data_IF_449188556709
#
_entry.id   IF_449188556709
#
_cell.length_a   1.000
_cell.length_b   1.000
_cell.length_c   1.000
_cell.angle_alpha   90.00
_cell.angle_beta   90.00
_cell.angle_gamma   90.00
#
_symmetry.space_group_name_H-M   'P 1'
#
loop_
_entity.id
_entity.type
_entity.pdbx_description
1 polymer ?
#
# COMPACT_ATOMS: atom_id res chain seq x y z
N UNK A 1 19.15 -31.60 9.09
CA UNK A 1 18.53 -33.47 8.53
C UNK A 1 19.25 -33.53 7.20
N UNK A 2 19.86 -34.55 6.56
CA UNK A 2 20.40 -34.90 5.26
C UNK A 2 19.41 -35.34 4.81
N UNK A 3 18.17 -35.21 3.85
CA UNK A 3 17.32 -35.83 3.40
C UNK A 3 17.94 -37.25 2.74
N UNK A 4 18.30 -38.07 3.13
CA UNK A 4 19.12 -38.73 2.11
C UNK A 4 18.19 -40.18 2.66
N UNK A 5 16.77 -40.16 2.41
CA UNK A 5 15.75 -41.22 2.22
C UNK A 5 15.14 -41.52 1.32
N UNK A 6 15.22 -41.83 0.55
CA UNK A 6 15.04 -42.27 -0.91
C UNK A 6 13.17 -42.34 -0.82
N UNK A 7 12.69 -40.96 -0.99
CA UNK A 7 10.60 -40.65 -1.11
C UNK A 7 10.56 -41.10 -2.19
N UNK A 8 11.39 -41.62 -3.74
CA UNK A 8 10.96 -41.87 -4.66
C UNK A 8 10.84 -40.53 -5.27
N UNK A 9 9.38 -40.49 -6.15
CA UNK A 9 9.04 -39.94 -6.90
C UNK A 9 7.83 -38.76 -6.13
N UNK A 10 7.78 -39.30 -5.03
CA UNK A 10 6.56 -38.43 -3.80
C UNK A 10 6.91 -36.78 -3.58
N UNK A 11 5.76 -36.52 -3.15
CA UNK A 11 6.20 -35.31 -2.50
C UNK A 11 6.69 -35.01 -1.16
N UNK A 12 7.08 -33.77 -0.67
CA UNK A 12 8.50 -34.32 0.52
C UNK A 12 7.22 -33.05 1.33
N UNK A 13 6.78 -33.03 2.42
CA UNK A 13 6.40 -32.27 3.57
C UNK A 13 6.95 -32.29 5.08
N UNK A 14 7.62 -31.26 4.96
CA UNK A 14 8.08 -30.87 6.42
C UNK A 14 7.67 -29.65 7.53
N UNK A 15 6.83 -30.10 8.26
CA UNK A 15 6.08 -29.46 9.27
C UNK A 15 6.98 -28.88 9.93
N UNK A 16 7.45 -27.53 9.92
CA UNK A 16 8.60 -26.97 11.13
C UNK A 16 7.98 -25.87 12.02
N UNK A 17 8.48 -26.00 13.38
CA UNK A 17 8.29 -25.74 14.61
C UNK A 17 9.42 -24.64 15.20
N UNK A 18 8.93 -23.74 15.92
CA UNK A 18 10.63 -22.98 16.32
C UNK A 18 11.64 -22.41 15.28
N UNK A 19 12.30 -21.93 15.95
CA UNK A 19 13.71 -21.67 14.66
C UNK A 19 14.25 -22.45 14.09
N UNK A 20 14.08 -22.33 12.98
CA UNK A 20 15.21 -23.22 11.68
C UNK A 20 16.17 -22.56 11.24
N UNK A 21 17.38 -22.97 11.39
CA UNK A 21 18.31 -22.51 10.10
C UNK A 21 18.43 -23.60 9.28
N UNK A 22 17.92 -22.86 7.90
CA UNK A 22 18.10 -23.63 6.58
C UNK A 22 19.24 -23.63 5.82
N UNK A 23 19.96 -23.27 6.32
CA UNK A 23 21.72 -22.91 5.92
C UNK A 23 21.94 -24.13 5.10
N UNK A 24 22.03 -24.24 3.58
CA UNK A 24 22.28 -25.52 2.73
C UNK A 24 22.22 -25.00 1.26
N UNK A 25 22.34 -25.74 0.34
CA UNK A 25 22.58 -25.85 -1.11
C UNK A 25 21.56 -27.07 -1.51
N UNK A 26 20.24 -26.49 -2.04
CA UNK A 26 19.63 -27.48 -2.30
C UNK A 26 19.60 -27.92 -4.04
N UNK A 27 20.19 -28.44 -4.33
CA UNK A 27 20.49 -29.25 -5.56
C UNK A 27 20.10 -30.79 -5.96
N UNK A 28 20.41 -31.30 -6.75
CA UNK A 28 20.14 -32.96 -7.28
C UNK A 28 20.23 -33.97 -6.04
N UNK A 29 20.15 -33.77 -4.84
CA UNK A 29 20.14 -34.42 -3.96
C UNK A 29 19.30 -35.20 -3.33
N UNK A 30 17.82 -34.93 -3.86
CA UNK A 30 16.65 -35.36 -3.46
C UNK A 30 16.23 -36.16 -4.99
N UNK A 31 15.35 -37.35 -4.50
CA UNK A 31 14.31 -38.18 -5.12
C UNK A 31 13.29 -37.21 -5.20
N UNK A 32 12.45 -36.46 -4.71
CA UNK A 32 11.11 -36.12 -4.27
C UNK A 32 10.65 -35.26 -5.39
N UNK A 33 9.61 -35.62 -5.97
CA UNK A 33 9.08 -34.76 -6.82
C UNK A 33 8.69 -33.07 -6.73
N UNK A 34 8.50 -32.75 -5.39
CA UNK A 34 8.68 -31.42 -5.01
C UNK A 34 8.43 -31.11 -3.16
N UNK A 35 8.76 -30.54 -2.96
CA UNK A 35 9.42 -30.37 -1.42
C UNK A 35 8.17 -29.22 -0.87
N UNK A 36 7.44 -29.14 0.40
CA UNK A 36 6.91 -28.36 0.99
C UNK A 36 7.59 -28.08 2.54
N UNK A 37 7.88 -27.26 2.73
CA UNK A 37 8.24 -26.32 4.08
C UNK A 37 6.79 -25.72 4.39
N UNK A 38 6.26 -26.18 5.84
CA UNK A 38 5.12 -25.49 6.32
C UNK A 38 5.31 -24.85 7.38
N UNK A 39 5.21 -23.73 8.26
CA UNK A 39 5.25 -23.48 9.42
C UNK A 39 4.08 -23.80 10.68
N UNK A 40 4.52 -24.04 11.54
CA UNK A 40 4.27 -23.90 12.77
C UNK A 40 3.84 -22.65 13.69
N UNK A 41 2.84 -22.48 14.72
CA UNK A 41 2.62 -21.28 15.37
C UNK A 41 4.25 -20.64 15.36
N UNK A 42 4.50 -19.62 15.07
CA UNK A 42 5.64 -18.81 15.50
C UNK A 42 6.92 -19.21 14.73
N UNK A 43 7.08 -20.51 13.56
CA UNK A 43 7.94 -21.00 12.95
C UNK A 43 8.79 -19.81 12.43
N UNK A 44 10.18 -19.84 12.71
CA UNK A 44 11.22 -18.91 12.13
C UNK A 44 12.33 -19.61 10.51
N UNK A 45 12.78 -18.97 9.81
CA UNK A 45 13.51 -19.24 8.92
C UNK A 45 14.64 -18.18 9.01
N UNK A 46 15.90 -18.54 9.54
CA UNK A 46 16.83 -18.57 9.18
C UNK A 46 18.24 -18.74 8.72
N UNK A 47 19.20 -18.14 8.61
CA UNK A 47 20.57 -18.38 7.47
C UNK A 47 20.54 -18.32 6.07
N UNK A 48 20.91 -19.30 5.11
CA UNK A 48 20.97 -18.66 3.63
C UNK A 48 20.59 -19.76 2.96
N UNK A 49 19.35 -19.89 2.46
CA UNK A 49 18.81 -20.72 1.39
C UNK A 49 19.48 -20.59 0.21
N UNK A 50 20.40 -21.31 -0.60
CA UNK A 50 20.27 -21.31 -1.50
C UNK A 50 19.95 -22.03 -2.33
N UNK A 51 18.95 -21.90 -3.80
CA UNK A 51 18.22 -23.16 -4.51
C UNK A 51 18.91 -23.19 -5.59
N UNK A 52 19.71 -24.23 -6.21
CA UNK A 52 20.47 -24.07 -7.48
C UNK A 52 19.91 -25.15 -8.40
N UNK A 53 19.95 -25.12 -9.87
CA UNK A 53 19.22 -26.13 -10.98
C UNK A 53 19.77 -27.29 -10.19
N UNK A 54 17.99 -28.12 -10.75
CA UNK A 54 18.26 -29.60 -10.63
C UNK A 54 17.21 -29.74 -8.91
N UNK A 55 17.10 -28.47 -8.43
CA UNK A 55 16.27 -28.56 -7.51
C UNK A 55 14.86 -29.11 -7.70
N UNK A 56 13.85 -29.78 -7.22
CA UNK A 56 12.64 -29.79 -7.49
C UNK A 56 11.33 -28.82 -6.97
N UNK A 57 10.53 -28.86 -7.50
CA UNK A 57 9.55 -27.67 -6.80
C UNK A 57 10.00 -27.49 -5.66
N UNK A 58 9.57 -26.25 -5.10
CA UNK A 58 9.84 -25.93 -3.27
C UNK A 58 8.76 -24.93 -3.45
N UNK A 59 7.90 -24.98 -1.77
CA UNK A 59 6.92 -24.44 -1.45
C UNK A 59 7.44 -23.93 -0.04
N UNK A 60 7.40 -22.74 0.10
CA UNK A 60 7.66 -22.23 1.25
C UNK A 60 6.29 -21.46 2.01
N UNK A 61 5.95 -21.94 3.42
CA UNK A 61 4.54 -21.53 3.95
C UNK A 61 4.56 -21.28 5.20
N UNK A 62 4.03 -19.99 5.51
CA UNK A 62 3.68 -19.24 6.67
C UNK A 62 4.79 -19.03 7.76
N UNK A 63 5.96 -19.01 7.41
CA UNK A 63 7.20 -18.70 8.26
C UNK A 63 7.65 -16.86 8.32
N UNK A 64 7.98 -16.30 9.44
CA UNK A 64 8.53 -15.56 10.01
C UNK A 64 10.14 -15.62 9.15
N UNK A 65 10.49 -15.31 8.41
CA UNK A 65 11.88 -15.39 7.61
C UNK A 65 12.45 -13.96 7.54
N UNK A 66 14.08 -14.22 7.95
CA UNK A 66 14.97 -13.70 8.28
C UNK A 66 16.24 -14.08 7.93
N UNK A 67 16.20 -15.43 6.55
CA UNK A 67 17.10 -15.63 5.81
C UNK A 67 17.30 -14.92 4.88
N UNK A 68 18.68 -14.90 4.38
CA UNK A 68 18.33 -14.57 2.98
C UNK A 68 18.67 -15.97 2.11
N UNK A 69 17.52 -15.81 0.70
CA UNK A 69 16.88 -16.62 -0.12
C UNK A 69 17.69 -16.60 -1.54
N UNK A 70 18.61 -17.30 -1.92
CA UNK A 70 19.03 -17.00 -3.65
C UNK A 70 18.68 -18.61 -4.08
N UNK A 71 17.71 -17.88 -5.40
CA UNK A 71 17.15 -18.79 -6.22
C UNK A 71 18.06 -19.02 -7.55
N UNK A 72 18.78 -20.04 -7.87
CA UNK A 72 19.59 -20.18 -9.30
C UNK A 72 19.15 -21.53 -9.90
N UNK A 73 17.82 -21.78 -9.67
CA UNK A 73 17.22 -22.84 -10.83
C UNK A 73 15.79 -22.66 -11.29
N UNK A 74 15.90 -23.27 -12.14
CA UNK A 74 14.57 -23.41 -13.03
C UNK A 74 13.39 -23.92 -13.06
N UNK A 75 13.02 -24.77 -11.93
CA UNK A 75 12.06 -25.04 -11.09
C UNK A 75 11.58 -24.32 -9.93
N UNK A 76 10.40 -24.12 -9.77
CA UNK A 76 9.65 -23.03 -9.64
C UNK A 76 9.76 -22.79 -8.16
N UNK A 77 10.09 -21.78 -7.20
CA UNK A 77 9.74 -21.26 -5.88
C UNK A 77 8.50 -20.85 -5.72
N UNK A 78 7.70 -20.94 -5.02
CA UNK A 78 6.16 -20.97 -3.97
C UNK A 78 6.46 -20.26 -2.92
N UNK A 79 6.32 -18.60 -2.49
CA UNK A 79 6.44 -18.37 -1.13
C UNK A 79 4.73 -17.90 -0.77
N UNK A 80 4.18 -18.33 0.41
CA UNK A 80 3.15 -17.97 0.69
C UNK A 80 2.77 -17.62 1.92
N UNK A 81 2.23 -16.73 2.46
CA UNK A 81 1.79 -16.48 3.74
C UNK A 81 3.04 -15.96 5.05
N UNK A 82 4.02 -15.68 3.95
CA UNK A 82 5.64 -15.37 4.85
C UNK A 82 5.61 -14.31 5.29
N UNK A 83 6.46 -13.50 6.42
CA UNK A 83 6.73 -12.22 6.61
C UNK A 83 8.15 -11.96 6.86
N UNK A 84 9.26 -11.53 5.93
CA UNK A 84 10.25 -11.00 5.92
C UNK A 84 10.29 -9.83 6.95
N UNK A 85 11.38 -10.14 7.28
CA UNK A 85 12.01 -9.59 8.50
C UNK A 85 13.75 -9.32 8.43
N UNK A 86 14.08 -7.53 8.59
CA UNK A 86 15.66 -7.66 8.88
C UNK A 86 16.08 -8.45 10.07
N UNK A 87 17.26 -9.52 9.42
CA UNK A 87 17.78 -9.95 10.70
C UNK A 87 19.29 -9.62 11.56
N UNK A 88 18.87 -7.84 11.16
CA UNK A 88 19.84 -7.12 12.19
C UNK A 88 19.36 -7.02 13.85
N UNK A 89 18.07 -7.51 14.06
CA UNK A 89 17.31 -8.48 15.02
C UNK A 89 18.32 -9.78 15.65
N UNK A 90 18.65 -10.53 14.58
CA UNK A 90 19.64 -11.46 15.11
C UNK A 90 20.65 -11.83 14.82
N UNK A 91 21.65 -10.64 14.64
CA UNK A 91 23.30 -10.94 14.83
C UNK A 91 23.56 -11.05 13.93
N UNK A 92 23.29 -12.21 12.78
CA UNK A 92 23.80 -12.61 11.43
C UNK A 92 23.34 -12.59 10.18
N UNK A 93 23.66 -11.79 9.50
CA UNK A 93 24.11 -11.64 8.24
C UNK A 93 25.49 -11.59 7.59
N UNK A 94 26.02 -12.85 7.32
CA UNK A 94 27.67 -12.70 6.85
C UNK A 94 27.17 -12.19 5.72
N UNK A 95 28.76 -10.79 5.78
CA UNK A 95 28.88 -10.15 4.57
C UNK A 95 29.67 -10.69 3.45
N UNK A 96 28.80 -11.49 2.42
CA UNK A 96 29.83 -11.87 1.26
C UNK A 96 30.38 -10.55 1.22
N UNK A 97 32.02 -10.77 1.29
CA UNK A 97 32.95 -9.95 1.47
C UNK A 97 32.66 -8.91 0.36
N UNK A 98 32.17 -8.28 -0.91
CA UNK A 98 31.83 -7.85 -1.40
C UNK A 98 30.72 -7.12 -2.42
N UNK A 99 29.83 -7.89 -1.67
CA UNK A 99 27.96 -6.73 -1.40
C UNK A 99 28.00 -5.96 -0.59
N UNK A 100 27.82 -4.55 -1.25
CA UNK A 100 27.29 -3.78 -0.02
C UNK A 100 25.61 -3.83 1.03
N UNK A 101 24.76 -4.45 -0.28
CA UNK A 101 23.27 -4.37 0.30
C UNK A 101 23.59 -6.04 0.12
N UNK A 102 23.15 -7.22 0.67
CA UNK A 102 22.18 -8.29 0.30
C UNK A 102 21.10 -8.20 0.22
N UNK A 103 19.94 -9.02 -0.56
CA UNK A 103 18.57 -8.39 -0.22
C UNK A 103 18.37 -10.01 -0.04
N UNK A 104 16.59 -9.68 0.84
CA UNK A 104 16.36 -10.94 1.52
C UNK A 104 16.03 -12.08 0.51
N UNK A 105 15.84 -12.42 -0.92
CA UNK A 105 15.50 -12.67 -1.57
C UNK A 105 16.02 -12.19 -3.17
N UNK A 106 17.23 -13.13 -3.91
CA UNK A 106 17.44 -12.85 -5.16
C UNK A 106 17.07 -13.86 -5.87
N UNK A 107 16.20 -13.54 -7.34
CA UNK A 107 15.60 -14.50 -8.04
C UNK A 107 16.63 -14.49 -9.49
N UNK A 108 17.42 -15.47 -9.22
CA UNK A 108 18.81 -15.39 -10.68
C UNK A 108 17.81 -16.50 -11.58
N UNK A 109 17.74 -15.88 -12.51
CA UNK A 109 16.88 -17.25 -13.66
C UNK A 109 15.71 -17.54 -12.78
N UNK A 110 15.09 -18.66 -13.82
CA UNK A 110 14.03 -19.82 -12.83
C UNK A 110 12.90 -18.54 -12.39
N UNK A 111 11.65 -19.24 -12.02
CA UNK A 111 10.04 -18.84 -11.70
C UNK A 111 9.85 -18.64 -10.08
N UNK A 112 10.01 -17.49 -9.71
CA UNK A 112 9.64 -17.38 -8.40
C UNK A 112 7.87 -16.67 -8.28
N UNK A 113 7.18 -17.54 -7.50
CA UNK A 113 5.60 -16.60 -6.97
C UNK A 113 5.69 -16.08 -5.78
N UNK A 114 4.75 -14.98 -5.34
CA UNK A 114 4.20 -14.54 -3.71
C UNK A 114 3.74 -14.53 -3.50
N UNK A 115 2.60 -14.52 -2.52
CA UNK A 115 1.08 -14.32 -2.63
C UNK A 115 1.45 -14.33 -0.88
N UNK A 116 0.10 -13.61 -0.58
CA UNK A 116 -0.03 -13.20 0.74
C UNK A 116 0.86 -13.01 1.80
N UNK A 117 2.10 -11.85 0.92
CA UNK A 117 3.39 -12.25 2.07
C UNK A 117 3.92 -10.46 2.24
N UNK A 118 4.79 -10.28 3.66
CA UNK A 118 5.12 -9.31 4.16
C UNK A 118 6.44 -8.98 3.83
N UNK A 119 6.94 -7.67 3.74
CA UNK A 119 8.29 -7.19 3.71
C UNK A 119 8.32 -5.97 4.39
N UNK A 120 9.15 -6.16 5.70
CA UNK A 120 9.51 -4.92 6.44
C UNK A 120 10.60 -4.64 6.44
N UNK A 121 10.86 -3.45 6.81
CA UNK A 121 11.93 -2.72 7.38
C UNK A 121 13.05 -3.55 6.74
N UNK A 122 13.69 -3.85 5.01
CA UNK A 122 14.37 -4.88 4.76
C UNK A 122 15.55 -3.63 3.58
N UNK A 123 16.81 -3.42 4.17
CA UNK A 123 17.57 -2.28 3.02
C UNK A 123 17.30 -3.45 1.30
N UNK A 124 17.26 -4.03 1.31
CA UNK A 124 16.58 -4.47 -0.32
C UNK A 124 15.61 -5.54 -0.23
N UNK A 125 14.56 -5.71 -0.47
CA UNK A 125 13.46 -6.78 -0.23
C UNK A 125 14.22 -8.03 -1.39
N UNK A 126 13.63 -7.65 -2.57
CA UNK A 126 13.80 -8.62 -3.60
C UNK A 126 14.73 -7.80 -4.77
N UNK A 127 15.56 -8.75 -5.62
CA UNK A 127 16.60 -8.95 -6.73
C UNK A 127 16.33 -9.60 -7.58
N UNK A 128 15.68 -9.08 -8.76
CA UNK A 128 15.40 -9.84 -9.96
C UNK A 128 16.66 -10.08 -10.88
N UNK A 129 17.47 -11.24 -11.14
CA UNK A 129 18.34 -11.00 -12.49
C UNK A 129 17.96 -12.32 -13.27
N UNK A 130 17.41 -11.43 -14.14
CA UNK A 130 17.35 -12.55 -15.82
C UNK A 130 16.21 -13.43 -15.26
N UNK A 131 15.31 -13.64 -14.12
CA UNK A 131 14.16 -14.41 -14.39
C UNK A 131 12.61 -14.14 -14.31
N UNK A 132 11.86 -14.89 -13.79
CA UNK A 132 10.44 -14.52 -13.85
C UNK A 132 9.69 -14.50 -12.10
N UNK A 133 9.52 -13.09 -11.78
CA UNK A 133 8.87 -12.97 -10.59
C UNK A 133 7.24 -12.38 -10.89
N UNK A 134 6.54 -13.54 -9.93
CA UNK A 134 5.29 -12.92 -9.59
C UNK A 134 4.97 -12.72 -8.36
N UNK A 135 4.02 -11.79 -8.04
CA UNK A 135 3.51 -11.13 -6.92
C UNK A 135 2.53 -11.06 -6.76
N UNK A 136 1.50 -11.62 -5.70
CA UNK A 136 0.11 -10.72 -5.69
C UNK A 136 -0.17 -11.22 -4.15
N UNK A 137 -1.04 -10.11 -3.69
CA UNK A 137 -1.94 -9.67 -2.03
C UNK A 137 -0.87 -9.57 -1.48
N UNK A 138 0.29 -8.96 -1.77
CA UNK A 138 1.57 -8.70 -0.64
C UNK A 138 2.10 -7.24 0.06
N UNK A 139 2.42 -7.07 0.34
CA UNK A 139 2.62 -5.53 1.02
C UNK A 139 4.38 -5.73 1.25
N UNK A 140 5.03 -4.28 1.29
CA UNK A 140 6.58 -4.01 1.34
C UNK A 140 5.97 -2.63 1.84
N UNK A 141 6.86 -2.19 3.35
CA UNK A 141 6.58 -1.39 4.17
C UNK A 141 8.10 -0.95 4.66
N UNK A 142 8.37 -0.14 4.68
CA UNK A 142 9.67 0.39 5.36
C UNK A 142 10.91 0.07 4.83
N UNK A 143 10.89 -0.53 3.75
CA UNK A 143 11.85 -0.73 3.13
C UNK A 143 12.75 0.08 2.69
N UNK A 144 13.65 0.42 2.71
CA UNK A 144 14.71 1.38 1.75
C UNK A 144 14.65 0.99 0.44
N UNK A 145 14.90 -0.11 -0.55
CA UNK A 145 14.45 -0.30 -1.73
C UNK A 145 13.88 -2.01 -1.42
N UNK A 146 12.65 -1.36 -2.50
CA UNK A 146 11.53 -3.05 -1.97
C UNK A 146 12.11 -3.65 -3.12
N UNK A 147 12.12 -3.59 -4.57
CA UNK A 147 12.05 -4.38 -5.35
C UNK A 147 13.54 -3.61 -6.70
N UNK A 148 14.42 -4.59 -6.56
CA UNK A 148 15.48 -3.99 -7.65
C UNK A 148 15.27 -5.33 -8.96
N UNK A 149 15.38 -4.90 -9.73
CA UNK A 149 15.20 -5.52 -11.32
C UNK A 149 16.19 -5.10 -12.37
N UNK A 150 16.95 -6.37 -12.46
CA UNK A 150 17.69 -5.76 -13.33
C UNK A 150 17.88 -6.11 -14.62
N UNK A 151 17.35 -7.21 -14.91
CA UNK A 151 16.20 -7.72 -15.85
C UNK A 151 15.30 -9.07 -15.98
N UNK A 152 14.79 -9.66 -17.11
CA UNK A 152 13.71 -10.95 -16.26
C UNK A 152 12.46 -10.25 -16.63
N UNK A 153 11.21 -10.88 -16.16
CA UNK A 153 10.08 -10.24 -16.00
C UNK A 153 9.45 -10.37 -15.04
N UNK A 154 8.47 -9.19 -14.08
CA UNK A 154 8.10 -9.45 -13.10
C UNK A 154 6.65 -8.62 -13.40
N UNK A 155 5.97 -9.67 -12.54
CA UNK A 155 4.74 -9.39 -12.36
C UNK A 155 3.91 -8.98 -10.92
N UNK A 156 3.10 -7.92 -10.94
CA UNK A 156 3.19 -7.42 -9.18
C UNK A 156 1.43 -7.09 -9.04
N UNK A 157 0.42 -7.79 -8.70
CA UNK A 157 -0.70 -8.15 -8.49
C UNK A 157 -0.88 -7.72 -7.08
N UNK A 158 -2.77 -6.72 -7.17
CA UNK A 158 -2.94 -6.50 -5.64
C UNK A 158 -2.14 -6.03 -4.60
N UNK A 159 -0.94 -5.72 -4.87
CA UNK A 159 0.41 -5.23 -3.73
C UNK A 159 0.51 -3.99 -3.37
N UNK A 160 0.42 -3.18 -2.18
CA UNK A 160 0.84 -2.08 -1.71
C UNK A 160 2.55 -1.71 -1.49
N UNK A 161 3.29 -0.79 -1.73
CA UNK A 161 4.48 -0.76 -1.12
C UNK A 161 4.00 1.28 -0.65
N UNK A 162 4.54 0.75 0.84
CA UNK A 162 4.23 1.94 1.62
C UNK A 162 5.10 2.42 2.36
N UNK A 163 5.73 3.69 2.63
CA UNK A 163 6.56 4.24 3.50
C UNK A 163 8.06 3.88 3.24
N UNK A 164 8.83 3.72 2.18
CA UNK A 164 9.49 3.18 1.55
C UNK A 164 10.75 4.21 2.39
N UNK A 165 11.69 3.88 2.29
CA UNK A 165 13.19 5.08 2.16
C UNK A 165 13.72 5.56 1.81
N UNK A 166 13.87 4.28 0.31
CA UNK A 166 14.48 4.56 -1.20
C UNK A 166 13.58 4.44 -2.10
N UNK A 167 13.53 3.70 -3.18
CA UNK A 167 12.64 3.19 -3.96
C UNK A 167 12.06 2.25 -3.60
N UNK A 168 10.62 1.95 -4.01
CA UNK A 168 9.81 1.08 -3.97
C UNK A 168 9.90 0.04 -5.24
N UNK A 169 10.22 0.75 -6.66
CA UNK A 169 10.85 -0.04 -7.70
C UNK A 169 11.80 0.57 -8.55
N UNK A 170 12.73 -0.19 -8.46
CA UNK A 170 14.03 -0.06 -9.30
C UNK A 170 14.28 -0.65 -10.24
N UNK A 171 13.80 -0.60 -11.73
CA UNK A 171 14.05 -1.33 -12.89
C UNK A 171 14.87 -0.57 -13.53
N UNK A 172 16.03 -1.47 -13.82
CA UNK A 172 17.10 -1.77 -14.78
C UNK A 172 17.19 -1.76 -16.13
N UNK A 173 16.30 -3.32 -16.47
CA UNK A 173 15.83 -3.96 -17.27
C UNK A 173 14.97 -4.92 -17.34
N UNK A 174 14.46 -5.35 -18.52
CA UNK A 174 13.61 -6.54 -18.18
C UNK A 174 11.90 -5.67 -18.40
N UNK A 175 11.12 -6.28 -18.26
CA UNK A 175 9.43 -5.79 -18.12
C UNK A 175 9.04 -6.35 -16.68
N UNK A 176 8.41 -5.08 -16.50
CA UNK A 176 7.35 -4.77 -14.87
C UNK A 176 6.21 -4.81 -15.59
N UNK A 177 5.35 -5.33 -15.02
CA UNK A 177 3.55 -5.15 -14.98
C UNK A 177 3.18 -5.26 -13.52
N UNK A 178 2.58 -3.60 -13.13
CA UNK A 178 1.70 -3.28 -12.03
C UNK A 178 0.51 -3.79 -12.65
N UNK A 179 -0.59 -4.71 -11.54
CA UNK A 179 -1.94 -4.30 -11.85
C UNK A 179 -2.96 -4.83 -10.69
N UNK A 180 -4.16 -4.81 -10.97
CA UNK A 180 -4.91 -5.77 -9.66
C UNK A 180 -4.83 -4.75 -8.68
N UNK A 181 -4.99 -3.04 -9.13
CA UNK A 181 -4.91 -2.69 -7.82
C UNK A 181 -3.93 -2.57 -6.80
N UNK A 182 -2.72 -2.86 -7.83
CA UNK A 182 -1.35 -2.31 -7.05
C UNK A 182 -1.02 -1.00 -6.73
N UNK A 183 -0.03 -1.19 -5.57
CA UNK A 183 -0.22 0.44 -5.61
C UNK A 183 1.58 0.99 -5.30
N UNK A 184 2.30 2.01 -5.27
CA UNK A 184 3.07 2.63 -4.88
C UNK A 184 2.81 4.30 -3.70
N UNK A 185 3.14 3.64 -2.45
CA UNK A 185 2.96 5.01 -1.67
C UNK A 185 3.89 5.32 -0.67
N UNK A 186 5.11 5.38 -1.63
CA UNK A 186 6.17 6.52 -0.38
C UNK A 186 6.19 8.11 -0.41
N UNK A 187 4.50 8.80 -0.64
CA UNK A 187 4.71 10.15 -0.52
C UNK A 187 5.26 11.11 -1.48
N UNK A 188 4.70 12.32 -1.66
CA UNK A 188 4.97 13.22 -2.56
C UNK A 188 6.28 13.30 -2.96
N UNK A 189 7.44 13.16 -2.49
CA UNK A 189 8.49 13.78 -2.41
C UNK A 189 9.62 12.78 -2.45
N UNK A 190 8.88 11.53 -2.64
CA UNK A 190 10.51 10.13 -2.81
C UNK A 190 10.34 9.38 -4.24
N UNK A 191 10.64 9.33 -4.53
CA UNK A 191 11.37 8.64 -6.18
C UNK A 191 10.89 6.79 -5.60
N UNK A 192 9.49 6.79 -5.84
CA UNK A 192 8.63 5.43 -5.83
C UNK A 192 8.93 4.32 -6.93
N UNK A 193 9.91 5.32 -7.90
CA UNK A 193 9.81 4.37 -9.43
C UNK A 193 11.22 4.75 -10.00
N UNK A 194 11.84 4.20 -10.61
CA UNK A 194 13.00 4.64 -10.72
C UNK A 194 13.41 3.55 -12.24
N UNK A 195 12.98 4.10 -13.65
CA UNK A 195 13.43 3.18 -14.80
C UNK A 195 14.55 3.74 -15.62
N UNK A 196 15.37 2.53 -16.25
CA UNK A 196 16.99 2.78 -16.49
C UNK A 196 16.09 2.84 -18.21
N UNK A 197 17.21 3.37 -19.00
CA UNK A 197 17.17 3.08 -20.48
C UNK A 197 17.25 1.52 -20.95
N UNK A 198 16.16 1.16 -21.67
CA UNK A 198 15.92 0.05 -21.75
C UNK A 198 14.81 -1.16 -21.30
N UNK A 199 14.54 -0.29 -19.79
CA UNK A 199 13.53 -1.15 -19.02
C UNK A 199 12.07 -0.58 -19.44
N UNK A 200 11.15 -1.98 -19.53
CA UNK A 200 9.88 -1.36 -19.28
C UNK A 200 8.70 -2.01 -18.37
N UNK A 201 8.59 -0.25 -18.08
CA UNK A 201 7.17 -0.83 -16.82
C UNK A 201 5.74 -0.04 -17.38
N UNK A 202 4.35 -1.28 -17.30
CA UNK A 202 3.22 -0.94 -17.04
C UNK A 202 2.36 -0.97 -16.29
N UNK A 203 1.34 -0.31 -16.13
CA UNK A 203 0.57 -0.33 -15.50
C UNK A 203 -0.97 -0.56 -16.12
N UNK A 204 -1.66 -2.08 -15.51
CA UNK A 204 -2.71 -2.19 -16.13
C UNK A 204 -3.90 -2.28 -15.39
N UNK A 205 -5.04 -1.40 -15.95
CA UNK A 205 -6.27 -1.31 -14.91
C UNK A 205 -6.76 -2.46 -14.20
N UNK A 206 -7.61 -2.51 -13.04
CA UNK A 206 -7.76 -1.53 -12.37
C UNK A 206 -7.21 -0.36 -11.17
N UNK A 207 -6.99 0.27 -11.15
CA UNK A 207 -6.12 0.90 -9.88
C UNK A 207 -7.27 1.03 -9.00
N UNK A 208 -6.27 1.11 -7.56
CA UNK A 208 -7.22 1.22 -6.45
C UNK A 208 -8.35 1.92 -6.43
N UNK A 209 -9.40 1.25 -5.83
CA UNK A 209 -10.61 2.78 -5.36
C UNK A 209 -10.03 4.08 -4.82
N UNK A 210 -10.26 5.58 -5.07
CA UNK A 210 -10.13 6.84 -4.92
C UNK A 210 -8.44 7.08 -5.89
N UNK A 211 -8.29 5.95 -6.64
CA UNK A 211 -7.00 6.73 -7.35
C UNK A 211 -7.12 6.11 -8.87
N UNK A 212 -6.24 6.68 -9.99
CA UNK A 212 -6.54 6.76 -11.22
C UNK A 212 -5.12 6.76 -11.97
N UNK A 213 -4.79 6.31 -13.37
CA UNK A 213 -3.45 5.91 -14.05
C UNK A 213 -4.34 6.82 -15.20
N UNK A 214 -3.25 7.85 -15.64
CA UNK A 214 -4.24 8.91 -16.79
C UNK A 214 -4.01 8.12 -17.72
N UNK A 215 -5.08 7.53 -18.76
CA UNK A 215 -4.37 6.52 -19.78
C UNK A 215 -5.76 7.28 -21.15
N UNK A 216 -5.59 7.81 -22.32
CA UNK A 216 -6.05 8.33 -23.15
C UNK A 216 -6.46 7.65 -24.38
N UNK A 217 -6.10 6.45 -24.71
CA UNK A 217 -6.43 5.61 -25.60
C UNK A 217 -6.97 4.33 -25.54
N UNK A 218 -7.60 4.38 -24.53
CA UNK A 218 -8.85 3.26 -23.88
C UNK A 218 -8.04 2.00 -23.93
N UNK A 219 -6.77 2.03 -24.02
CA UNK A 219 -6.04 0.54 -23.61
C UNK A 219 -5.94 -0.39 -22.26
N UNK A 220 -6.26 0.53 -20.96
CA UNK A 220 -6.55 0.61 -19.88
C UNK A 220 -4.88 0.42 -19.79
N UNK A 221 -4.14 0.40 -20.25
CA UNK A 221 -2.69 0.36 -19.82
C UNK A 221 -1.71 1.58 -19.73
N UNK A 222 -1.09 2.18 -18.77
CA UNK A 222 -0.51 3.04 -18.50
C UNK A 222 1.03 2.80 -18.73
N UNK A 223 1.68 3.56 -19.67
CA UNK A 223 3.03 3.46 -20.01
C UNK A 223 4.09 4.19 -19.31
N UNK A 224 5.23 3.99 -18.80
CA UNK A 224 5.39 4.83 -17.92
C UNK A 224 7.17 5.31 -19.14
N UNK A 225 7.30 6.24 -18.80
CA UNK A 225 8.55 6.78 -19.78
C UNK A 225 9.76 6.84 -18.71
N UNK A 226 11.00 6.28 -19.30
CA UNK A 226 12.56 6.00 -18.38
C UNK A 226 13.06 7.50 -17.72
N UNK A 227 13.10 7.11 -16.17
CA UNK A 227 13.25 8.19 -15.61
C UNK A 227 13.19 8.02 -14.00
N UNK A 228 13.40 8.95 -13.21
CA UNK A 228 12.48 8.96 -11.74
C UNK A 228 11.32 9.35 -11.54
N UNK A 229 10.32 8.67 -11.56
CA UNK A 229 8.70 8.91 -10.97
C UNK A 229 8.92 9.49 -9.23
N UNK A 230 8.62 10.49 -9.26
CA UNK A 230 7.95 10.69 -7.77
C UNK A 230 6.67 10.70 -7.43
N UNK A 231 6.54 10.55 -6.20
CA UNK A 231 5.36 10.46 -5.62
C UNK A 231 4.42 8.98 -5.20
N UNK A 232 3.23 9.40 -5.00
CA UNK A 232 2.31 8.21 -5.36
C UNK A 232 1.54 7.95 -6.53
N UNK A 233 2.18 6.64 -7.18
CA UNK A 233 0.94 5.96 -8.25
C UNK A 233 0.49 4.52 -8.10
N UNK A 234 -0.67 4.60 -8.57
CA UNK A 234 -1.89 4.79 -9.37
C UNK A 234 -2.10 6.66 -8.43
N UNK A 235 -1.94 7.52 -9.00
CA UNK A 235 -2.69 9.12 -8.42
C UNK A 235 -3.93 8.83 -7.89
N UNK A 236 -3.56 9.93 -6.27
CA UNK A 236 -5.04 10.27 -5.51
C UNK A 236 -6.20 10.63 -6.43
N UNK A 237 -7.33 10.69 -6.52
CA UNK A 237 -8.80 11.40 -7.11
C UNK A 237 -8.29 12.84 -6.67
N UNK A 238 -8.47 13.56 -7.38
CA UNK A 238 -8.61 15.39 -7.24
C UNK A 238 -9.74 15.03 -5.40
N UNK A 239 -9.59 16.08 -4.75
CA UNK A 239 -10.62 16.92 -3.73
C UNK A 239 -11.44 17.00 -4.10
N UNK A 240 -12.68 16.74 -4.36
CA UNK A 240 -13.81 17.34 -4.45
C UNK A 240 -14.58 16.36 -5.65
N UNK A 241 -14.03 15.64 -5.92
CA UNK A 241 -14.67 13.66 -6.19
C UNK A 241 -14.38 13.02 -5.62
N UNK A 242 -15.27 11.88 -5.85
CA UNK A 242 -15.58 10.36 -5.61
C UNK A 242 -14.69 9.67 -6.27
N UNK A 243 -13.66 8.76 -6.48
CA UNK A 243 -13.24 7.28 -6.87
C UNK A 243 -13.90 6.17 -6.37
N UNK A 244 -15.00 5.79 -6.31
CA UNK A 244 -15.88 4.69 -5.74
C UNK A 244 -16.29 3.74 -6.84
N UNK A 245 -15.66 3.73 -8.11
CA UNK A 245 -15.63 3.07 -9.09
C UNK A 245 -14.71 3.06 -9.69
N UNK A 246 -14.23 1.20 -10.50
CA UNK A 246 -13.34 0.84 -11.49
C UNK A 246 -13.40 1.42 -12.56
N UNK A 247 -14.55 1.49 -12.68
CA UNK A 247 -15.04 2.28 -14.87
C UNK A 247 -14.41 3.59 -15.04
N UNK A 248 -13.70 4.35 -14.02
CA UNK A 248 -13.64 5.61 -14.37
C UNK A 248 -11.99 6.13 -13.50
N UNK A 249 -11.05 4.87 -13.33
CA UNK A 249 -9.60 4.86 -12.63
C UNK A 249 -8.52 5.40 -14.09
N UNK A 250 -8.92 5.84 -14.89
CA UNK A 250 -8.77 6.52 -16.55
C UNK A 250 -7.73 7.65 -16.30
N UNK A 251 -8.54 8.48 -15.72
CA UNK A 251 -8.77 9.94 -15.22
C UNK A 251 -9.02 10.81 -14.39
N UNK A 252 -8.63 11.68 -13.95
CA UNK A 252 -8.57 12.64 -12.74
C UNK A 252 -10.05 12.88 -12.45
N UNK A 253 -10.50 13.31 -13.36
CA UNK A 253 -12.18 13.37 -12.88
C UNK A 253 -12.69 12.20 -11.85
N UNK A 254 -12.11 11.18 -12.27
CA UNK A 254 -12.40 10.00 -11.37
C UNK A 254 -13.73 9.39 -11.68
N UNK A 255 -14.51 9.20 -10.81
CA UNK A 255 -16.07 8.46 -10.78
C UNK A 255 -16.80 10.37 -11.00
N UNK A 256 -17.47 10.96 -10.19
CA UNK A 256 -18.30 11.86 -10.06
C UNK A 256 -17.78 12.68 -8.77
N UNK A 257 -18.85 13.80 -8.90
CA UNK A 257 -18.77 15.14 -8.16
C UNK A 257 -18.87 14.99 -6.67
N UNK A 258 -18.33 15.47 -5.42
CA UNK A 258 -18.67 15.03 -4.44
C UNK A 258 -20.02 15.74 -4.61
N UNK A 259 -21.03 14.82 -3.80
CA UNK A 259 -22.34 15.31 -3.51
C UNK A 259 -22.80 16.16 -2.10
N UNK A 260 -23.63 17.07 -2.47
CA UNK A 260 -23.85 18.23 -1.16
C UNK A 260 -23.98 17.68 -0.16
N UNK A 261 -23.96 18.05 1.08
CA UNK A 261 -24.14 17.51 2.13
C UNK A 261 -22.90 16.65 2.61
N UNK A 262 -21.86 16.48 1.61
CA UNK A 262 -20.82 15.46 2.20
C UNK A 262 -19.72 16.50 1.57
N UNK A 263 -18.22 16.13 2.18
CA UNK A 263 -17.09 16.28 1.78
C UNK A 263 -15.95 15.14 1.80
N UNK A 264 -15.41 15.74 0.22
CA UNK A 264 -14.56 14.87 -0.29
C UNK A 264 -12.71 15.40 0.08
N UNK A 265 -11.84 14.90 0.38
CA UNK A 265 -10.41 14.88 0.00
C UNK A 265 -10.29 14.19 -1.03
N UNK A 266 -8.99 14.47 -1.20
CA UNK A 266 -7.95 13.43 -1.94
C UNK A 266 -8.42 12.36 -1.56
N UNK A 267 -8.85 11.37 -3.13
CA UNK A 267 -8.25 9.94 -2.83
C UNK A 267 -9.85 9.69 -2.62
N UNK A 268 -10.85 9.87 -1.86
CA UNK A 268 -12.02 9.74 -1.30
C UNK A 268 -12.81 8.81 -2.37
N UNK A 269 -13.25 7.36 -1.19
CA UNK A 269 -13.80 6.39 -1.96
C UNK A 269 -15.37 6.63 -0.96
N UNK A 270 -15.60 6.66 -0.04
CA UNK A 270 -16.58 7.28 0.74
C UNK A 270 -16.52 8.35 1.42
N UNK A 271 -17.27 9.48 1.46
CA UNK A 271 -17.37 10.86 1.44
C UNK A 271 -18.02 10.80 2.89
N UNK A 272 -17.56 11.59 3.55
CA UNK A 272 -17.89 12.33 4.96
C UNK A 272 -18.90 13.30 4.68
N UNK A 273 -19.59 12.41 5.56
CA UNK A 273 -21.09 13.48 5.88
C UNK A 273 -20.57 14.86 6.58
N UNK A 274 -21.78 15.90 6.21
CA UNK A 274 -21.14 16.80 6.76
C UNK A 274 -21.82 17.29 8.19
N UNK A 275 -21.11 17.24 9.66
CA UNK A 275 -21.68 17.52 10.46
C UNK A 275 -22.47 18.69 11.08
N UNK A 276 -23.04 18.65 12.41
CA UNK A 276 -23.61 19.82 12.88
C UNK A 276 -22.79 20.47 12.84
N UNK A 277 -23.47 21.81 12.92
CA UNK A 277 -22.17 23.25 12.67
C UNK A 277 -21.63 23.55 11.63
N UNK A 278 -21.64 22.31 10.52
CA UNK A 278 -21.33 23.05 9.36
C UNK A 278 -22.07 22.29 8.32
N UNK A 279 -21.74 22.81 6.53
CA UNK A 279 -22.48 22.71 5.91
C UNK A 279 -21.51 22.50 4.22
N UNK A 280 -22.08 21.65 3.58
CA UNK A 280 -21.08 21.49 2.23
C UNK A 280 -22.14 21.71 0.97
N UNK A 281 -21.51 22.58 -0.08
CA UNK A 281 -21.97 22.48 -1.32
C UNK A 281 -21.64 21.20 -2.22
N UNK A 282 -21.99 21.19 -3.33
CA UNK A 282 -21.50 19.91 -4.55
C UNK A 282 -20.52 20.34 -4.10
N UNK A 283 -19.65 19.20 -4.33
CA UNK A 283 -18.40 19.24 -4.79
C UNK A 283 -17.02 19.80 -3.78
N UNK A 284 -17.76 19.52 -2.21
CA UNK A 284 -17.03 20.45 -1.09
C UNK A 284 -15.83 19.55 -1.02
N UNK A 285 -14.62 19.99 -1.10
CA UNK A 285 -13.21 19.68 -0.64
C UNK A 285 -13.24 19.58 0.87
N UNK A 286 -13.88 20.10 1.78
CA UNK A 286 -14.07 19.98 3.19
C UNK A 286 -15.17 20.76 3.62
N UNK A 287 -15.30 20.55 4.93
CA UNK A 287 -16.48 21.20 5.42
C UNK A 287 -16.52 22.63 5.84
N UNK A 288 -17.99 23.54 5.91
CA UNK A 288 -17.30 24.77 5.84
C UNK A 288 -18.77 24.92 6.70
N UNK A 289 -18.46 26.05 8.01
CA UNK A 289 -18.75 26.34 9.39
C UNK A 289 -20.00 26.97 8.60
N UNK A 290 -21.26 26.82 9.95
CA UNK A 290 -22.20 27.68 9.38
C UNK A 290 -21.84 28.97 9.98
N UNK A 291 -22.32 30.46 9.34
CA UNK A 291 -21.84 31.69 9.36
C UNK A 291 -22.08 31.85 10.97
N UNK A 292 -21.42 32.73 11.91
CA UNK A 292 -21.91 33.20 12.59
C UNK A 292 -23.87 33.96 12.77
N UNK A 293 -24.44 33.64 14.05
CA UNK A 293 -25.77 33.83 13.85
C UNK A 293 -26.57 33.36 13.45
N UNK A 294 -26.11 31.87 13.15
CA UNK A 294 -26.83 30.98 12.84
C UNK A 294 -26.29 29.51 13.29
N UNK A 295 -27.02 28.26 13.16
CA UNK A 295 -26.99 27.08 14.12
C UNK A 295 -27.18 26.23 13.31
N UNK A 296 -26.59 25.24 12.85
CA UNK A 296 -26.34 23.86 11.88
C UNK A 296 -27.07 22.64 13.38
N UNK A 297 -27.89 22.52 12.94
CA UNK A 297 -28.66 21.67 14.06
C UNK A 297 -28.95 20.27 13.35
N UNK A 298 -28.48 20.10 12.40
CA UNK A 298 -28.60 18.45 11.84
C UNK A 298 -27.31 18.32 10.56
N UNK A 299 -26.91 16.79 10.46
CA UNK A 299 -25.95 16.95 9.57
C UNK A 299 -26.66 16.75 8.04
N UNK A 300 -25.78 16.66 7.47
CA UNK A 300 -25.90 16.89 5.47
C UNK A 300 -26.40 18.56 5.34
N UNK A 301 -26.25 19.04 5.47
CA UNK A 301 -26.49 20.36 5.62
C UNK A 301 -25.73 20.84 4.07
N UNK A 302 -26.30 21.52 3.22
CA UNK A 302 -25.42 21.87 1.95
C UNK A 302 -25.56 23.04 1.55
N UNK A 303 -25.77 24.47 1.84
CA UNK A 303 -25.90 25.59 1.92
C UNK A 303 -25.62 26.26 2.94
N UNK A 304 -25.40 27.20 3.44
CA UNK A 304 -25.40 28.21 4.78
C UNK A 304 -26.41 28.59 4.81
N UNK A 305 -27.41 28.60 3.76
CA UNK A 305 -29.13 29.10 4.06
C UNK A 305 -29.52 27.81 4.81
N UNK A 306 -29.57 26.78 4.49
CA UNK A 306 -29.88 25.36 5.49
C UNK A 306 -29.60 25.21 7.00
N UNK A 307 -28.68 26.35 7.60
CA UNK A 307 -28.24 26.88 8.69
C UNK A 307 -29.12 27.41 9.42
N UNK A 308 -29.88 26.93 9.99
CA UNK A 308 -30.73 27.91 10.96
C UNK A 308 -30.74 29.45 11.53
N UNK A 309 -31.76 29.88 11.51
CA UNK A 309 -31.49 31.68 12.02
C UNK A 309 -31.48 31.49 13.89
N UNK A 310 -30.26 31.89 14.59
CA UNK A 310 -29.75 32.00 16.05
C UNK A 310 -31.10 32.35 16.53
N UNK A 311 -31.67 31.28 17.44
CA UNK A 311 -33.07 32.29 18.55
C UNK A 311 -32.79 33.31 19.30
N UNK A 312 -33.92 33.85 19.11
CA UNK A 312 -33.69 35.49 20.07
C UNK A 312 -33.01 34.45 21.80
N UNK A 313 -32.47 35.73 22.41
CA UNK A 313 -32.13 35.03 24.04
C UNK A 313 -30.80 34.13 23.45
N UNK A 314 -30.46 34.14 23.00
CA UNK A 314 -29.36 32.61 22.39
C UNK A 314 -28.06 33.45 21.90
N UNK A 315 -27.01 32.66 22.04
CA UNK A 315 -25.70 32.80 20.95
C UNK A 315 -25.01 31.96 19.73
N UNK A 316 -25.11 32.34 19.37
CA UNK A 316 -24.47 31.06 17.51
C UNK A 316 -22.92 31.82 17.32
N UNK A 317 -21.87 31.76 17.51
CA UNK A 317 -20.21 31.63 17.25
C UNK A 317 -20.73 31.15 15.62
N UNK A 318 -19.54 31.23 14.94
CA UNK A 318 -19.16 30.42 13.63
C UNK A 318 -19.29 29.01 14.12
N UNK A 319 -19.84 28.07 12.90
CA UNK A 319 -19.63 27.15 13.54
C UNK A 319 -20.50 26.01 14.56
N UNK A 320 -21.67 26.96 15.55
CA UNK A 320 -22.41 26.21 16.32
C UNK A 320 -23.45 25.46 15.61
N UNK A 321 -23.12 24.10 16.26
CA UNK A 321 -23.85 22.70 16.33
C UNK A 321 -25.15 22.57 17.48
N UNK A 322 -25.01 23.57 17.97
CA UNK A 322 -26.06 23.47 19.01
C UNK A 322 -25.86 24.79 20.26
N UNK A 323 -27.07 25.58 19.84
CA UNK A 323 -27.44 26.60 20.39
C UNK A 323 -27.03 26.72 22.45
N UNK A 324 -26.63 27.97 22.43
CA UNK A 324 -26.47 28.33 23.68
C UNK A 324 -27.36 29.54 24.49
N UNK A 325 -28.06 29.55 25.49
CA UNK A 325 -28.94 30.73 25.78
C UNK A 325 -27.40 31.47 26.85
N UNK A 326 -28.06 32.99 26.89
CA UNK A 326 -27.44 33.88 27.73
C UNK A 326 -27.10 33.84 28.78
N UNK A 327 -26.23 34.09 29.64
CA UNK A 327 -25.83 33.52 30.74
C UNK A 327 -26.32 34.63 31.40
N UNK A 328 -26.89 34.44 32.81
CA UNK A 328 -27.42 36.05 34.29
C UNK A 328 -26.88 37.00 33.40
N UNK A 329 -27.99 38.19 33.62
CA UNK A 329 -26.98 39.33 33.10
C UNK A 329 -26.15 39.40 32.31
N UNK A 330 -26.85 39.20 31.21
CA UNK A 330 -26.35 39.28 29.43
C UNK A 330 -27.22 38.85 28.84
N UNK A 331 -27.72 39.34 27.32
CA UNK A 331 -28.93 39.47 26.22
C UNK A 331 -28.39 39.30 24.88
N UNK A 332 -29.06 38.23 24.22
CA UNK A 332 -28.52 38.38 22.89
C UNK A 332 -29.56 39.91 22.15
N UNK A 333 -29.47 40.90 21.75
CA UNK A 333 -29.73 41.45 21.47
C UNK A 333 -30.66 41.72 20.39
N UNK A 334 -30.46 40.75 19.08
CA UNK A 334 -31.12 40.46 17.97
C UNK A 334 -30.73 39.18 17.65
N UNK A 335 -32.09 38.58 16.74
CA UNK A 335 -32.03 37.41 16.17
C UNK A 335 -30.61 37.31 15.24
N UNK A 336 -29.69 36.56 15.18
CA UNK A 336 -28.41 36.25 14.58
C UNK A 336 -27.42 36.48 15.20
N UNK A 337 -27.83 36.63 16.88
CA UNK A 337 -26.55 37.62 17.52
C UNK A 337 -24.93 36.28 17.62
N UNK A 338 -24.31 36.95 17.11
CA UNK A 338 -22.69 35.85 17.61
C UNK A 338 -22.43 35.70 19.22
N UNK A 339 -22.45 37.13 19.24
CA UNK A 339 -22.49 36.80 21.06
C UNK A 339 -23.16 37.29 22.12
N UNK A 340 -23.37 37.51 23.22
CA UNK A 340 -23.99 37.74 24.19
C UNK A 340 -23.40 39.12 25.06
N UNK A 341 -24.36 40.17 24.87
CA UNK A 341 -24.11 41.45 25.46
C UNK A 341 -24.59 41.66 27.08
N UNK A 342 -23.25 42.43 27.54
CA UNK A 342 -23.93 42.45 28.88
C UNK A 342 -25.24 43.81 29.23
N UNK A 343 -26.19 43.48 30.30
CA UNK A 343 -27.31 44.12 30.73
C UNK A 343 -26.04 45.43 31.27
N UNK A 344 -26.41 46.76 31.23
CA UNK A 344 -26.16 47.96 31.67
C UNK A 344 -26.86 47.76 33.02
N UNK A 345 -25.58 48.43 34.03
CA UNK A 345 -25.93 48.47 35.08
C UNK A 345 -27.15 49.54 35.29
N UNK A 346 -28.48 49.33 36.13
CA UNK A 346 -29.33 50.22 36.37
C UNK A 346 -30.89 49.48 36.43
#
# INVERSE_FOLDING_TARGET
QVLLEPHGQAPLTLNLSGTHDISGNWSAQTTASEIWLVAGPGATLSGVLKIDDGAPPIHVKGFEITAHIDVEALAPLEIADCKFRDARSSGRRLLEENEEVVPALIVRNGRTMITNSDFEGLERAIHVQDGSLAIADSTFRQNRDSIHVTNGSTIIANTTFTASQGTALHVIGGDVVLKDQTALLGGNQQTNLNISDGASVRYELPAPLGRYAFIQDNSGIYRFEPGEHLGDFPFACAAGVVGDSFARQSNPACNSVCPAGYSCGAGTVDPIACENGTFCPMGSLTTQDCPAGRVGMRPLLTSADDCEICPNGTRCPKGTAKVEPCGVGMYAPMPESEDCTHCETG
#
